data_IF_090483020489
#
_entry.id   IF_090483020489
#
_cell.length_a   1.000
_cell.length_b   1.000
_cell.length_c   1.000
_cell.angle_alpha   90.00
_cell.angle_beta   90.00
_cell.angle_gamma   90.00
#
_symmetry.space_group_name_H-M   'P 1'
#
loop_
_entity.id
_entity.type
_entity.pdbx_description
1 polymer ?
#
# COMPACT_ATOMS: atom_id res chain seq x y z
N UNK A 1 16.47 13.66 -17.60
CA UNK A 1 16.09 14.60 -16.51
C UNK A 1 15.23 15.58 -16.48
N UNK A 2 15.33 16.45 -17.58
CA UNK A 2 14.31 17.75 -17.27
C UNK A 2 12.88 17.41 -17.39
N UNK A 3 12.75 16.70 -18.59
CA UNK A 3 11.59 16.25 -19.60
C UNK A 3 10.62 15.24 -18.79
N UNK A 4 11.33 14.04 -17.98
CA UNK A 4 11.17 13.60 -17.01
C UNK A 4 10.23 14.21 -15.77
N UNK A 5 10.78 15.47 -15.21
CA UNK A 5 10.52 15.91 -14.24
C UNK A 5 9.48 17.28 -14.90
N UNK A 6 9.66 17.69 -16.08
CA UNK A 6 8.37 17.72 -16.58
C UNK A 6 6.35 17.35 -16.71
N UNK A 7 7.00 15.59 -16.76
CA UNK A 7 6.36 14.86 -17.09
C UNK A 7 5.40 14.37 -15.61
N UNK A 8 6.20 14.44 -14.38
CA UNK A 8 5.83 14.03 -13.26
C UNK A 8 4.88 15.51 -12.53
N UNK A 9 5.40 16.37 -12.96
CA UNK A 9 4.69 17.87 -12.32
C UNK A 9 3.31 17.98 -13.01
N UNK A 10 3.55 17.32 -14.39
CA UNK A 10 1.91 17.44 -15.30
C UNK A 10 0.70 16.66 -14.50
N UNK A 11 1.63 15.69 -13.63
CA UNK A 11 0.69 14.02 -13.03
C UNK A 11 0.00 14.20 -11.35
N UNK A 12 0.45 15.55 -10.88
CA UNK A 12 0.09 16.21 -9.72
C UNK A 12 -1.40 16.78 -9.78
N UNK A 13 -2.11 16.19 -8.62
CA UNK A 13 -3.91 16.49 -8.71
C UNK A 13 -3.78 17.95 -8.82
N UNK A 14 -3.21 18.87 -8.61
CA UNK A 14 -3.91 20.06 -8.45
C UNK A 14 -3.97 20.56 -10.14
N UNK A 15 -2.56 19.73 -10.85
CA UNK A 15 -2.66 20.05 -12.42
C UNK A 15 -3.61 18.90 -13.19
N UNK A 16 -4.33 18.18 -12.99
CA UNK A 16 -5.23 17.47 -13.39
C UNK A 16 -6.59 17.95 -13.39
N UNK A 17 -7.38 17.88 -15.02
CA UNK A 17 -8.59 18.51 -14.61
C UNK A 17 -9.54 17.23 -14.55
N UNK A 18 -11.02 16.67 -14.06
CA UNK A 18 -11.87 16.38 -13.69
C UNK A 18 -11.74 15.06 -14.18
N UNK A 19 -12.08 15.07 -15.51
CA UNK A 19 -12.17 14.13 -16.42
C UNK A 19 -10.68 12.85 -16.36
N UNK A 20 -9.55 13.76 -16.07
CA UNK A 20 -8.27 12.72 -16.45
C UNK A 20 -8.32 12.40 -14.40
N UNK A 21 -8.79 13.42 -13.83
CA UNK A 21 -8.85 12.44 -12.57
C UNK A 21 -9.98 11.45 -11.71
N UNK A 22 -10.59 11.44 -12.90
CA UNK A 22 -11.80 10.13 -12.47
C UNK A 22 -11.77 9.10 -13.55
N UNK A 23 -10.47 9.26 -14.92
CA UNK A 23 -9.91 7.72 -14.83
C UNK A 23 -8.38 7.18 -14.05
N UNK A 24 -8.12 7.95 -13.48
CA UNK A 24 -7.50 7.31 -12.17
C UNK A 24 -7.76 6.23 -10.98
N UNK A 25 -8.73 5.71 -11.78
CA UNK A 25 -9.54 4.46 -10.92
C UNK A 25 -8.35 3.41 -10.41
N UNK A 26 -7.54 2.77 -11.34
CA UNK A 26 -6.62 1.90 -11.70
C UNK A 26 -5.14 2.14 -11.90
N UNK A 27 -4.71 3.02 -10.83
CA UNK A 27 -3.27 3.91 -10.49
C UNK A 27 -2.58 4.16 -9.04
N UNK A 28 -1.51 4.04 -9.04
CA UNK A 28 -0.56 4.00 -7.95
C UNK A 28 -0.37 5.75 -7.82
N UNK A 29 -0.81 5.95 -6.77
CA UNK A 29 -0.90 7.08 -5.78
C UNK A 29 0.22 7.50 -4.71
N UNK A 30 1.08 8.54 -5.05
CA UNK A 30 2.45 8.32 -4.53
C UNK A 30 2.00 10.13 -3.46
N UNK A 31 1.92 9.22 -2.13
CA UNK A 31 2.10 10.20 -1.19
C UNK A 31 3.36 10.61 -0.51
N UNK A 32 3.10 12.13 0.22
CA UNK A 32 4.71 12.04 1.03
C UNK A 32 5.02 11.77 2.38
N UNK A 33 3.24 11.14 3.02
CA UNK A 33 3.51 10.68 4.39
C UNK A 33 2.62 9.18 4.78
N UNK A 34 2.87 8.64 5.44
CA UNK A 34 2.27 6.90 5.60
C UNK A 34 0.85 7.07 6.28
N UNK A 35 0.55 8.43 6.59
CA UNK A 35 -0.70 7.89 6.93
C UNK A 35 -1.89 8.64 5.82
N UNK A 36 -1.71 9.50 4.88
CA UNK A 36 -2.00 9.84 3.40
C UNK A 36 -2.18 8.54 2.83
N UNK A 37 -1.05 7.54 2.50
CA UNK A 37 -1.35 6.52 2.02
C UNK A 37 -2.37 5.38 2.93
N UNK A 38 -2.02 5.20 4.15
CA UNK A 38 -3.30 4.04 4.74
C UNK A 38 -4.97 5.14 4.50
N UNK A 39 -4.87 6.23 4.43
CA UNK A 39 -6.01 6.88 4.44
C UNK A 39 -6.38 6.43 2.91
N UNK A 40 -5.94 6.31 2.01
CA UNK A 40 -6.00 6.44 0.56
C UNK A 40 -6.20 4.41 -0.16
N UNK A 41 -5.42 4.08 0.69
CA UNK A 41 -5.57 2.42 0.73
C UNK A 41 -6.94 2.15 0.94
N UNK A 42 -7.27 2.33 2.43
CA UNK A 42 -8.42 2.16 2.92
C UNK A 42 -10.02 2.16 2.38
N UNK A 43 -9.80 3.25 1.68
CA UNK A 43 -10.66 3.97 0.69
C UNK A 43 -10.92 2.90 -0.91
N UNK A 44 -9.75 3.09 -1.42
CA UNK A 44 -9.60 1.89 -2.29
C UNK A 44 -9.82 0.23 -2.13
N UNK A 45 -10.24 -0.08 -0.77
CA UNK A 45 -10.03 -1.35 -0.38
C UNK A 45 -12.00 -1.43 -0.14
N UNK A 46 -12.28 -0.30 0.33
CA UNK A 46 -13.60 0.21 0.18
C UNK A 46 -14.59 0.29 -0.90
N UNK A 47 -14.12 0.84 -1.66
CA UNK A 47 -14.61 0.72 -3.41
C UNK A 47 -14.61 -0.34 -4.27
N UNK A 48 -13.72 -1.29 -3.57
CA UNK A 48 -14.05 -2.95 -4.38
C UNK A 48 -15.12 -3.30 -3.87
N UNK A 49 -16.50 -2.90 -2.83
CA UNK A 49 -17.76 -3.53 -2.16
C UNK A 49 -17.52 -5.18 -2.58
N UNK A 50 -16.36 -5.51 -1.47
CA UNK A 50 -16.25 -7.07 -1.10
C UNK A 50 -16.00 -6.78 0.14
N UNK A 51 -16.21 -7.75 1.28
CA UNK A 51 -15.49 -7.89 2.43
C UNK A 51 -14.33 -7.94 2.64
N UNK A 52 -14.08 -6.63 4.08
CA UNK A 52 -12.32 -6.44 3.91
C UNK A 52 -11.68 -7.92 5.05
N UNK A 53 -10.87 -8.38 4.63
CA UNK A 53 -10.04 -9.77 5.77
C UNK A 53 -8.97 -8.91 6.36
N UNK A 54 -8.94 -8.97 7.72
CA UNK A 54 -8.30 -8.49 8.33
C UNK A 54 -7.46 -9.78 8.63
N UNK A 55 -5.89 -9.53 8.41
CA UNK A 55 -5.08 -10.88 8.82
C UNK A 55 -4.53 -9.98 9.77
N UNK A 56 -3.83 -10.69 11.26
CA UNK A 56 -3.04 -10.24 12.24
C UNK A 56 -1.47 -11.34 11.96
N UNK A 57 -0.78 -10.25 12.24
CA UNK A 57 0.80 -10.80 12.28
C UNK A 57 0.88 -11.83 13.52
N UNK A 58 1.56 -13.06 13.45
CA UNK A 58 1.68 -14.01 14.56
C UNK A 58 2.98 -13.91 14.82
N UNK A 59 3.32 -13.52 16.50
CA UNK A 59 4.45 -13.12 16.36
C UNK A 59 4.81 -14.68 17.74
N UNK A 60 5.95 -14.53 17.65
CA UNK A 60 6.32 -16.32 18.35
C UNK A 60 7.39 -15.62 19.45
N UNK A 61 7.59 -14.41 19.60
CA UNK A 61 8.02 -14.32 20.68
C UNK A 61 7.19 -13.63 22.24
N UNK A 62 8.13 -13.76 23.60
CA UNK A 62 7.39 -13.73 24.79
C UNK A 62 6.75 -11.72 24.54
N UNK A 63 5.88 -11.34 25.73
CA UNK A 63 5.06 -10.37 25.42
C UNK A 63 5.10 -8.97 24.90
N UNK A 64 6.81 -9.11 25.12
CA UNK A 64 7.66 -7.67 24.14
C UNK A 64 7.23 -7.20 22.27
N UNK A 65 7.34 -8.65 21.48
CA UNK A 65 7.21 -8.32 20.43
C UNK A 65 5.61 -7.67 19.93
N UNK A 66 4.68 -8.20 21.05
CA UNK A 66 3.30 -8.02 20.36
C UNK A 66 3.09 -5.99 20.19
N UNK A 67 4.04 -5.56 21.09
CA UNK A 67 3.83 -4.08 21.04
C UNK A 67 5.22 -3.00 20.31
N UNK A 68 6.00 -3.95 19.19
CA UNK A 68 6.80 -3.34 18.90
C UNK A 68 6.33 -2.60 17.90
N UNK A 69 6.92 -1.13 17.83
CA UNK A 69 6.58 -0.45 16.61
C UNK A 69 7.24 -1.10 15.28
N UNK A 70 6.50 -0.88 13.78
CA UNK A 70 6.69 -1.56 12.95
C UNK A 70 8.17 -1.11 12.42
N UNK A 71 8.89 -0.41 12.71
CA UNK A 71 10.39 0.10 12.48
C UNK A 71 11.36 -0.87 13.36
N UNK A 72 11.12 -1.95 13.93
CA UNK A 72 11.46 -2.67 15.21
C UNK A 72 11.33 -4.55 14.07
N UNK A 73 10.35 -4.42 13.85
CA UNK A 73 9.49 -5.15 12.89
C UNK A 73 10.09 -5.88 11.41
N UNK A 74 11.49 -4.79 11.17
CA UNK A 74 11.61 -4.93 9.41
C UNK A 74 10.69 -4.76 8.61
N UNK A 75 9.74 -3.83 9.21
CA UNK A 75 8.81 -3.60 7.87
C UNK A 75 7.79 -4.42 7.93
N UNK A 76 7.89 -5.09 8.83
CA UNK A 76 5.92 -5.73 9.02
C UNK A 76 5.45 -5.39 9.55
N UNK A 77 3.88 -4.95 8.56
CA UNK A 77 2.79 -4.39 9.69
C UNK A 77 2.00 -5.43 10.53
N UNK A 78 1.64 -5.12 11.88
CA UNK A 78 0.89 -5.61 12.65
C UNK A 78 -0.55 -6.46 12.10
N UNK A 79 -1.11 -5.61 11.33
CA UNK A 79 -2.32 -5.96 10.52
C UNK A 79 -2.01 -5.55 9.12
N UNK A 80 -2.52 -6.48 8.47
CA UNK A 80 -2.88 -6.36 6.63
C UNK A 80 -4.73 -5.85 6.42
N UNK A 81 -4.97 -5.62 5.77
CA UNK A 81 -6.33 -5.47 5.37
C UNK A 81 -6.69 -5.74 3.90
N UNK A 82 -7.11 -7.26 3.35
CA UNK A 82 -7.29 -7.50 2.29
C UNK A 82 -8.81 -7.44 1.30
N UNK A 83 -8.90 -7.45 0.05
CA UNK A 83 -9.99 -7.83 -0.28
C UNK A 83 -10.15 -8.08 -1.35
N UNK A 84 -10.54 -9.36 -1.86
CA UNK A 84 -10.45 -9.50 -3.15
C UNK A 84 -10.36 -8.43 -4.35
N UNK A 85 -9.35 -8.69 -5.35
CA UNK A 85 -9.44 -7.68 -6.84
C UNK A 85 -8.72 -6.55 -6.43
N UNK A 86 -8.09 -6.09 -4.79
CA UNK A 86 -6.83 -5.22 -4.37
C UNK A 86 -5.82 -5.41 -5.11
N UNK A 87 -4.97 -4.02 -5.05
CA UNK A 87 -3.61 -4.19 -5.79
C UNK A 87 -2.88 -4.19 -4.49
N UNK A 88 -1.53 -4.79 -4.11
CA UNK A 88 -0.81 -5.72 -3.33
C UNK A 88 0.99 -5.02 -3.44
N UNK A 89 1.34 -4.42 -3.01
CA UNK A 89 3.07 -4.45 -3.01
C UNK A 89 4.00 -5.83 -1.93
N UNK A 90 4.48 -6.70 -2.86
CA UNK A 90 5.39 -7.70 -2.06
C UNK A 90 6.61 -6.69 -1.52
N UNK A 91 6.61 -6.58 -0.14
CA UNK A 91 7.91 -6.04 0.32
C UNK A 91 8.87 -6.94 0.93
N UNK A 92 9.04 -8.05 0.48
CA UNK A 92 10.13 -8.97 0.32
C UNK A 92 10.29 -9.81 -0.56
N UNK A 93 11.10 -10.21 -0.70
CA UNK A 93 12.13 -11.51 -1.86
C UNK A 93 11.25 -12.71 -1.49
N UNK A 94 10.21 -13.49 -2.31
CA UNK A 94 9.89 -14.45 -1.89
C UNK A 94 10.41 -15.50 -2.63
N UNK A 95 11.69 -16.40 -2.28
CA UNK A 95 12.26 -17.65 -2.72
C UNK A 95 10.89 -18.81 -3.25
N UNK A 96 11.03 -18.70 -4.48
CA UNK A 96 9.88 -19.67 -4.92
C UNK A 96 10.61 -21.27 -5.65
N UNK A 97 12.00 -21.20 -4.55
CA UNK A 97 12.47 -22.99 -4.85
C UNK A 97 12.83 -23.26 -3.90
N UNK A 98 12.54 -24.32 -3.24
CA UNK A 98 13.12 -25.68 -3.02
C UNK A 98 14.32 -26.06 -3.96
N UNK A 99 15.49 -26.24 -3.97
CA UNK A 99 16.48 -26.99 -4.64
C UNK A 99 16.59 -28.05 -4.49
N UNK A 100 16.31 -29.41 -4.98
CA UNK A 100 16.02 -30.18 -4.92
C UNK A 100 16.79 -31.11 -3.43
#
# INVERSE_FOLDING_TARGET
MLNDWNILISRFKKNLNRAEHDRFQDVVFIHTTWAKVYKVNIKMLRRLNWPITKICAVHSSERTAKCAKTNIAKGLEVEILLVKGCHVMLTSNIWTKAEL
#
